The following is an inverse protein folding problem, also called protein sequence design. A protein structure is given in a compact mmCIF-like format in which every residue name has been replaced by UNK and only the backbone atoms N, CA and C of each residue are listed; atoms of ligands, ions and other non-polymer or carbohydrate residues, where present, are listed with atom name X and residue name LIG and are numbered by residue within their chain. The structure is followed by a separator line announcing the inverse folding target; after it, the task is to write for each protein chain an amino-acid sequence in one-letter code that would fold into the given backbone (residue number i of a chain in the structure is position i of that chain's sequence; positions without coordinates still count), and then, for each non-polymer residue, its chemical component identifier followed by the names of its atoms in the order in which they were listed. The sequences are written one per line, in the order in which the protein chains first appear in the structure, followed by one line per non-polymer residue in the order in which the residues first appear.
data_IF_177265444356
#
_entry.id   IF_177265444356
#
_cell.length_a   1.000
_cell.length_b   1.000
_cell.length_c   1.000
_cell.angle_alpha   90.00
_cell.angle_beta   90.00
_cell.angle_gamma   90.00
#
_symmetry.space_group_name_H-M   'P 1'
#
loop_
_entity.id
_entity.type
_entity.pdbx_description
1 polymer ?
#
# COMPACT_ATOMS: atom_id res chain seq x y z
N UNK A 1 -37.58 -24.09 -12.85
CA UNK A 1 -36.37 -23.67 -11.79
C UNK A 1 -35.56 -23.86 -13.77
N UNK A 2 -34.58 -22.57 -13.72
CA UNK A 2 -33.92 -22.46 -15.09
C UNK A 2 -32.78 -22.36 -14.29
N UNK A 3 -31.82 -22.69 -14.44
CA UNK A 3 -30.06 -22.60 -14.12
C UNK A 3 -29.36 -21.83 -14.61
N UNK A 4 -28.99 -20.69 -13.71
CA UNK A 4 -28.29 -19.35 -14.43
C UNK A 4 -27.01 -20.07 -15.22
N UNK A 5 -26.99 -19.69 -16.36
CA UNK A 5 -25.85 -19.94 -17.55
C UNK A 5 -24.81 -19.41 -16.95
N UNK A 6 -23.83 -20.07 -17.54
CA UNK A 6 -22.32 -19.46 -16.93
C UNK A 6 -21.92 -18.01 -17.63
N UNK A 7 -21.47 -16.86 -16.97
CA UNK A 7 -21.17 -15.21 -17.53
C UNK A 7 -20.44 -15.50 -18.63
N UNK A 8 -20.61 -14.96 -19.91
CA UNK A 8 -19.49 -14.99 -20.64
C UNK A 8 -18.26 -14.65 -20.50
N UNK A 9 -17.06 -15.12 -20.97
CA UNK A 9 -15.87 -14.81 -20.34
C UNK A 9 -15.34 -13.34 -21.52
N UNK A 10 -15.61 -12.18 -20.54
CA UNK A 10 -15.41 -10.95 -21.16
C UNK A 10 -13.57 -10.67 -22.25
N UNK A 11 -13.83 -9.94 -22.52
CA UNK A 11 -12.65 -9.43 -23.82
C UNK A 11 -11.40 -8.89 -23.31
N UNK A 12 -11.87 -8.62 -21.95
CA UNK A 12 -10.63 -8.16 -20.71
C UNK A 12 -10.05 -9.40 -19.90
N UNK A 13 -10.88 -10.45 -19.96
CA UNK A 13 -10.02 -11.43 -19.59
C UNK A 13 -8.90 -12.34 -20.52
N UNK A 14 -9.32 -12.37 -21.52
CA UNK A 14 -8.45 -12.45 -22.73
C UNK A 14 -7.23 -11.64 -22.99
N UNK A 15 -7.53 -10.10 -23.16
CA UNK A 15 -6.43 -9.13 -22.80
C UNK A 15 -5.37 -9.48 -21.26
N UNK A 16 -5.39 -10.19 -20.59
CA UNK A 16 -5.05 -10.35 -19.15
C UNK A 16 -4.10 -11.62 -19.83
N UNK A 17 -4.87 -12.94 -20.38
CA UNK A 17 -4.33 -13.78 -20.86
C UNK A 17 -3.08 -13.68 -21.52
N UNK A 18 -3.44 -12.52 -22.55
CA UNK A 18 -2.26 -12.67 -23.60
C UNK A 18 -0.93 -11.77 -23.23
N UNK A 19 -1.23 -10.56 -22.20
CA UNK A 19 -0.66 -9.52 -21.43
C UNK A 19 0.57 -10.68 -20.75
N UNK A 20 0.16 -11.44 -19.72
CA UNK A 20 0.41 -12.55 -18.79
C UNK A 20 1.20 -13.60 -19.46
N UNK A 21 0.34 -14.24 -20.42
CA UNK A 21 1.30 -14.87 -21.63
C UNK A 21 2.83 -14.43 -22.42
N UNK A 22 2.66 -13.52 -22.70
CA UNK A 22 3.35 -12.69 -23.24
C UNK A 22 4.79 -12.45 -22.21
N UNK A 23 4.73 -11.62 -21.44
CA UNK A 23 5.15 -11.42 -20.14
C UNK A 23 6.45 -12.78 -19.89
N UNK A 24 5.68 -13.97 -19.85
CA UNK A 24 6.22 -14.77 -18.92
C UNK A 24 6.80 -15.66 -20.24
N UNK A 25 6.35 -15.82 -21.09
CA UNK A 25 7.15 -16.55 -22.68
C UNK A 25 8.61 -15.54 -22.91
N UNK A 26 8.63 -14.33 -22.96
CA UNK A 26 9.09 -13.32 -23.11
C UNK A 26 10.63 -13.68 -21.91
N UNK A 27 10.05 -13.72 -20.84
CA UNK A 27 10.91 -13.75 -19.29
C UNK A 27 11.46 -15.27 -19.78
N UNK A 28 11.16 -16.17 -20.02
CA UNK A 28 11.02 -17.81 -20.14
C UNK A 28 12.56 -17.56 -21.51
N UNK A 29 12.01 -17.00 -22.12
CA UNK A 29 13.55 -16.62 -23.62
C UNK A 29 14.18 -15.48 -23.10
N UNK A 30 14.29 -15.06 -22.28
CA UNK A 30 15.72 -14.41 -21.60
C UNK A 30 15.93 -14.98 -20.79
N UNK A 31 15.41 -16.50 -20.26
CA UNK A 31 16.18 -16.53 -18.91
C UNK A 31 16.82 -17.53 -19.59
N UNK A 32 15.98 -18.37 -20.49
CA UNK A 32 17.14 -19.87 -21.36
C UNK A 32 18.25 -18.72 -22.24
N UNK A 33 17.64 -17.75 -23.00
CA UNK A 33 18.95 -17.00 -23.40
C UNK A 33 20.31 -16.92 -22.40
N UNK A 34 19.78 -16.71 -21.38
CA UNK A 34 21.11 -16.48 -20.29
C UNK A 34 21.41 -17.27 -19.80
N UNK A 35 21.12 -18.40 -19.71
CA UNK A 35 21.44 -19.80 -18.79
C UNK A 35 21.84 -20.44 -19.69
N UNK A 36 21.52 -20.97 -20.98
CA UNK A 36 22.09 -21.60 -22.03
C UNK A 36 23.50 -21.38 -22.21
N UNK A 37 24.28 -20.23 -22.32
CA UNK A 37 25.78 -19.79 -22.25
C UNK A 37 26.44 -20.67 -20.97
N UNK A 38 25.93 -20.39 -19.79
CA UNK A 38 26.41 -21.13 -18.88
C UNK A 38 26.34 -23.04 -18.55
N UNK A 39 25.36 -23.41 -19.20
CA UNK A 39 25.29 -24.76 -19.50
C UNK A 39 25.76 -25.49 -20.54
N UNK A 40 26.41 -24.47 -21.65
CA UNK A 40 27.01 -25.07 -22.75
C UNK A 40 28.62 -24.29 -22.49
N UNK A 41 28.65 -23.36 -21.51
CA UNK A 41 30.31 -23.37 -21.29
C UNK A 41 30.57 -23.36 -19.88
N UNK A 42 31.96 -23.93 -19.42
CA UNK A 42 32.74 -24.04 -18.18
C UNK A 42 32.69 -22.94 -17.33
N UNK A 43 31.75 -22.92 -16.10
CA UNK A 43 32.01 -21.47 -15.48
C UNK A 43 33.23 -20.99 -15.59
N UNK A 44 33.74 -19.53 -15.55
CA UNK A 44 35.24 -18.80 -14.63
C UNK A 44 35.43 -18.92 -13.38
N UNK A 45 36.46 -19.42 -13.00
CA UNK A 45 36.13 -19.65 -11.85
C UNK A 45 36.76 -18.50 -11.29
N UNK A 46 35.83 -17.75 -10.41
CA UNK A 46 36.25 -16.64 -9.78
C UNK A 46 34.83 -15.39 -8.79
N UNK A 47 33.92 -16.24 -9.39
CA UNK A 47 32.26 -15.06 -8.46
C UNK A 47 32.34 -15.81 -7.61
N UNK A 48 32.75 -15.02 -6.24
CA UNK A 48 32.42 -14.58 -4.53
C UNK A 48 31.18 -13.76 -4.78
N UNK A 49 29.98 -13.86 -4.08
CA UNK A 49 28.80 -13.58 -3.92
C UNK A 49 29.15 -12.70 -1.89
N UNK A 50 29.35 -11.52 -2.01
CA UNK A 50 29.27 -10.87 -1.31
C UNK A 50 28.01 -10.56 -0.57
N UNK A 51 27.22 -10.53 0.50
CA UNK A 51 26.05 -10.15 0.69
C UNK A 51 26.09 -8.45 1.37
N UNK A 52 25.46 -7.93 0.45
CA UNK A 52 24.89 -6.84 0.72
C UNK A 52 23.26 -6.77 1.43
N UNK A 53 23.47 -6.77 2.46
CA UNK A 53 22.06 -6.44 3.27
C UNK A 53 21.87 -5.31 4.41
N UNK A 54 22.28 -4.21 3.78
CA UNK A 54 22.39 -3.17 4.59
C UNK A 54 21.18 -1.93 5.71
N UNK A 55 20.92 -2.42 6.56
CA UNK A 55 19.30 -2.40 6.92
C UNK A 55 19.06 -1.09 6.76
N UNK A 56 17.64 -0.70 5.96
CA UNK A 56 16.56 0.63 5.43
C UNK A 56 15.50 0.26 6.56
N UNK A 57 15.65 1.32 7.66
CA UNK A 57 14.89 0.90 8.62
C UNK A 57 13.13 1.62 8.50
N UNK A 58 12.89 1.70 6.97
CA UNK A 58 11.73 2.88 6.63
C UNK A 58 10.74 1.94 5.62
N UNK A 59 10.73 0.15 6.14
CA UNK A 59 9.94 -0.30 5.03
C UNK A 59 9.33 -1.08 6.55
N UNK A 60 7.42 -1.69 6.41
CA UNK A 60 7.04 -2.22 7.22
C UNK A 60 7.46 -3.79 7.16
N UNK A 61 7.26 -4.24 8.22
CA UNK A 61 7.93 -5.69 8.86
C UNK A 61 7.05 -6.69 7.77
N UNK A 62 6.23 -6.36 7.44
CA UNK A 62 5.43 -7.52 6.19
C UNK A 62 6.35 -7.52 4.65
N UNK A 63 7.20 -6.43 4.47
CA UNK A 63 8.22 -6.80 3.03
C UNK A 63 9.45 -7.52 3.84
N UNK A 64 10.22 -7.47 4.87
CA UNK A 64 11.22 -7.91 5.07
C UNK A 64 10.85 -9.27 5.32
N UNK A 65 9.85 -9.99 5.31
CA UNK A 65 8.99 -11.28 5.22
C UNK A 65 8.83 -12.50 4.04
N UNK A 66 8.60 -11.48 2.97
CA UNK A 66 8.99 -11.56 1.69
C UNK A 66 10.63 -11.76 1.06
N UNK A 67 10.86 -10.91 1.44
CA UNK A 67 12.48 -10.90 1.08
C UNK A 67 13.40 -12.01 1.65
N UNK A 68 13.08 -12.41 2.75
CA UNK A 68 13.32 -13.86 2.93
C UNK A 68 13.14 -15.29 2.50
N UNK A 69 11.81 -14.45 2.22
CA UNK A 69 11.05 -16.28 1.60
C UNK A 69 11.92 -16.71 0.44
N UNK A 70 12.10 -15.54 -0.57
CA UNK A 70 12.75 -15.33 -1.55
C UNK A 70 14.25 -15.54 -1.42
N UNK A 71 14.99 -14.97 -0.70
CA UNK A 71 16.35 -15.54 -0.37
C UNK A 71 16.64 -16.88 -0.20
N UNK A 72 15.59 -17.16 0.55
CA UNK A 72 15.72 -18.89 1.16
C UNK A 72 15.44 -19.67 0.13
N UNK A 73 14.86 -19.45 -1.04
CA UNK A 73 14.17 -20.21 -1.99
C UNK A 73 15.74 -20.38 -3.42
N UNK A 74 16.04 -18.94 -3.43
CA UNK A 74 17.33 -18.86 -4.42
C UNK A 74 18.45 -19.62 -3.54
N UNK A 75 19.01 -19.58 -2.57
CA UNK A 75 19.61 -20.25 -1.71
C UNK A 75 19.54 -22.07 -2.11
N UNK A 76 18.01 -22.28 -1.51
CA UNK A 76 17.63 -23.50 -2.14
C UNK A 76 17.79 -24.45 -3.35
N UNK A 77 17.67 -23.53 -4.46
CA UNK A 77 17.63 -24.14 -5.81
C UNK A 77 18.90 -23.40 -6.35
N UNK A 78 19.96 -22.99 -5.40
CA UNK A 78 21.50 -22.59 -6.01
C UNK A 78 22.08 -24.79 -5.22
N UNK A 79 21.84 -24.67 -4.51
CA UNK A 79 22.11 -26.03 -3.77
C UNK A 79 21.68 -27.30 -4.45
N UNK A 80 20.40 -27.17 -4.60
CA UNK A 80 19.85 -28.54 -5.96
C UNK A 80 20.56 -28.62 -6.78
N UNK A 81 20.68 -27.22 -8.04
CA UNK A 81 21.60 -27.33 -8.78
C UNK A 81 22.76 -28.32 -8.87
N UNK A 82 23.82 -27.50 -7.77
CA UNK A 82 25.14 -27.74 -7.11
C UNK A 82 25.47 -29.08 -7.13
N UNK A 83 24.37 -30.06 -6.19
CA UNK A 83 23.87 -31.54 -5.71
C UNK A 83 23.96 -32.18 -7.39
N UNK A 84 23.06 -31.88 -7.96
CA UNK A 84 22.65 -32.39 -9.41
C UNK A 84 23.38 -32.42 -10.09
N UNK A 85 24.81 -31.78 -10.34
CA UNK A 85 25.94 -31.74 -11.21
C UNK A 85 27.08 -32.54 -10.00
N UNK A 86 27.11 -32.54 -9.26
CA UNK A 86 28.20 -33.42 -8.01
C UNK A 86 27.53 -34.94 -8.41
N UNK A 87 26.00 -35.42 -8.52
CA UNK A 87 26.21 -36.84 -8.83
C UNK A 87 26.15 -37.49 -10.22
N UNK A 88 26.73 -36.71 -10.64
CA UNK A 88 27.29 -37.24 -12.21
C UNK A 88 26.16 -38.22 -12.85
N UNK A 89 25.11 -37.21 -13.53
CA UNK A 89 24.09 -37.53 -14.24
C UNK A 89 25.31 -38.08 -15.80
N UNK A 90 24.70 -39.36 -16.19
CA UNK A 90 26.12 -39.27 -17.22
C UNK A 90 25.24 -38.94 -18.43
N UNK A 91 23.97 -39.73 -18.09
CA UNK A 91 23.18 -40.19 -19.38
C UNK A 91 22.63 -38.38 -20.04
N UNK A 92 22.81 -38.12 -21.28
CA UNK A 92 22.12 -37.00 -21.82
C UNK A 92 20.59 -36.98 -21.44
N UNK A 93 19.61 -38.11 -21.96
CA UNK A 93 18.02 -38.18 -21.47
C UNK A 93 18.29 -37.82 -19.95
N UNK A 94 19.08 -38.15 -19.24
CA UNK A 94 18.69 -37.98 -18.04
C UNK A 94 18.66 -36.28 -17.39
N UNK A 95 19.58 -36.00 -18.12
CA UNK A 95 19.99 -34.60 -17.54
C UNK A 95 18.73 -33.17 -18.57
N UNK A 96 18.12 -34.14 -19.43
CA UNK A 96 17.13 -32.99 -20.26
C UNK A 96 15.69 -33.85 -19.46
N UNK A 97 15.54 -34.67 -18.44
CA UNK A 97 14.48 -34.84 -17.98
C UNK A 97 14.69 -34.12 -16.55
N UNK A 98 15.96 -33.95 -15.54
CA UNK A 98 15.88 -33.40 -14.44
C UNK A 98 15.39 -31.69 -14.90
N UNK A 99 16.36 -31.30 -16.14
CA UNK A 99 15.65 -29.83 -16.28
C UNK A 99 14.54 -29.34 -16.92
N UNK A 100 13.82 -30.08 -17.40
CA UNK A 100 12.17 -30.27 -17.47
C UNK A 100 11.70 -30.13 -16.11
N UNK A 101 12.06 -31.08 -15.39
CA UNK A 101 11.48 -31.22 -13.90
C UNK A 101 11.68 -29.67 -13.48
N UNK A 102 12.79 -29.40 -12.93
CA UNK A 102 13.02 -27.93 -12.57
C UNK A 102 12.47 -26.80 -12.80
N UNK A 103 12.47 -26.66 -14.46
CA UNK A 103 11.38 -25.57 -14.92
C UNK A 103 10.09 -26.04 -14.66
N UNK A 104 9.34 -27.60 -14.70
CA UNK A 104 8.07 -27.47 -14.57
C UNK A 104 7.57 -27.02 -12.96
N UNK A 105 8.99 -26.94 -12.05
CA UNK A 105 8.57 -26.40 -10.64
C UNK A 105 9.02 -25.20 -10.45
N UNK A 106 9.71 -24.42 -11.23
CA UNK A 106 9.66 -22.99 -11.10
C UNK A 106 8.43 -22.21 -11.65
N UNK A 107 7.52 -22.95 -12.90
CA UNK A 107 6.88 -22.19 -13.36
C UNK A 107 5.47 -23.01 -12.11
N UNK A 108 5.26 -24.17 -12.04
CA UNK A 108 4.28 -24.26 -10.62
C UNK A 108 4.56 -23.12 -9.80
N UNK A 109 5.56 -22.95 -9.18
CA UNK A 109 6.07 -21.96 -7.93
C UNK A 109 5.13 -20.57 -8.44
N UNK A 110 5.95 -19.92 -9.83
CA UNK A 110 5.43 -18.64 -10.00
C UNK A 110 4.10 -18.64 -10.16
N UNK A 111 3.04 -19.48 -10.88
CA UNK A 111 1.80 -19.56 -10.56
C UNK A 111 1.23 -19.56 -9.65
N UNK A 112 1.66 -20.11 -8.49
CA UNK A 112 1.19 -20.47 -7.25
C UNK A 112 1.60 -19.11 -6.88
N UNK A 113 2.75 -18.19 -6.52
CA UNK A 113 2.88 -16.87 -6.58
C UNK A 113 2.02 -15.79 -6.55
N UNK A 114 1.82 -16.11 -8.30
CA UNK A 114 0.89 -15.11 -8.95
C UNK A 114 -0.44 -15.06 -8.56
N UNK A 115 -1.17 -16.41 -8.14
CA UNK A 115 -2.78 -16.41 -7.86
C UNK A 115 -2.39 -15.76 -6.26
N UNK A 116 -1.68 -16.60 -5.35
CA UNK A 116 -1.74 -15.83 -3.80
C UNK A 116 -1.33 -13.91 -3.94
N UNK A 117 -0.89 -13.98 -4.89
CA UNK A 117 -0.53 -11.95 -5.23
C UNK A 117 -1.72 -11.77 -5.68
N UNK A 118 -2.66 -12.15 -6.17
CA UNK A 118 -3.56 -11.56 -6.95
C UNK A 118 -4.95 -11.67 -5.96
N UNK A 119 -5.15 -12.30 -5.14
CA UNK A 119 -5.88 -12.54 -3.71
C UNK A 119 -4.90 -12.10 -2.37
N UNK A 120 -4.19 -11.40 -2.70
CA UNK A 120 -3.64 -10.67 -1.74
C UNK A 120 -4.16 -8.72 -2.16
N UNK A 121 -4.23 -8.73 -3.68
CA UNK A 121 -3.87 -7.39 -3.73
C UNK A 121 -5.78 -7.29 -4.24
N UNK A 122 -6.75 -8.12 -4.10
CA UNK A 122 -8.27 -8.25 -4.68
C UNK A 122 -8.79 -7.99 -3.23
N UNK A 123 -7.92 -8.14 -1.69
CA UNK A 123 -8.63 -7.29 -0.24
C UNK A 123 -8.12 -6.36 -0.37
N UNK A 124 -6.59 -5.64 -0.76
CA UNK A 124 -6.89 -4.90 -0.15
C UNK A 124 -7.39 -3.44 -1.67
N UNK A 125 -8.26 -4.23 -2.47
CA UNK A 125 -9.24 -3.36 -3.34
C UNK A 125 -10.38 -2.85 -2.99
N UNK A 126 -10.96 -3.52 -1.86
CA UNK A 126 -11.94 -3.25 -0.89
C UNK A 126 -11.17 -1.96 0.22
N UNK A 127 -11.58 -0.84 0.38
CA UNK A 127 -11.25 -0.33 1.66
C UNK A 127 -12.10 -0.27 2.49
N UNK A 128 -11.12 -0.70 3.85
CA UNK A 128 -11.88 -1.41 4.52
C UNK A 128 -13.43 -0.45 5.32
N UNK A 129 -14.49 -1.02 5.50
CA UNK A 129 -15.53 -0.25 6.30
C UNK A 129 -15.72 0.90 7.09
N UNK A 130 -14.54 1.05 7.31
CA UNK A 130 -14.09 2.32 8.18
C UNK A 130 -13.68 3.02 7.90
N UNK A 131 -13.34 3.05 6.15
CA UNK A 131 -12.69 3.95 5.14
C UNK A 131 -13.72 4.95 4.04
N UNK A 132 -14.98 4.24 4.62
CA UNK A 132 -15.96 5.15 4.10
C UNK A 132 -16.57 5.91 5.23
N UNK A 133 -16.37 7.01 4.88
CA UNK A 133 -16.50 8.13 5.85
C UNK A 133 -18.27 8.52 5.56
N UNK A 134 -19.21 8.43 6.43
CA UNK A 134 -20.81 9.02 6.06
C UNK A 134 -20.79 9.92 4.84
N UNK A 135 -22.07 9.88 4.49
CA UNK A 135 -21.60 10.62 2.79
C UNK A 135 -21.76 12.13 3.47
N UNK A 136 -21.87 12.69 4.49
CA UNK A 136 -21.49 14.15 4.94
C UNK A 136 -20.54 14.63 4.84
N UNK A 137 -19.68 13.24 5.62
CA UNK A 137 -18.20 13.31 5.41
C UNK A 137 -17.36 13.75 4.05
N UNK A 138 -17.79 12.25 3.54
CA UNK A 138 -17.15 11.45 1.80
C UNK A 138 -17.79 13.32 0.51
N UNK A 139 -19.01 12.91 0.79
CA UNK A 139 -19.65 13.72 -0.22
C UNK A 139 -19.69 15.83 0.10
N UNK A 140 -19.16 16.18 1.70
CA UNK A 140 -19.03 17.23 1.74
C UNK A 140 -18.12 17.77 0.10
N UNK A 141 -18.36 19.56 0.05
CA UNK A 141 -17.48 19.93 -0.62
C UNK A 141 -16.61 20.76 0.11
N UNK A 142 -15.47 20.28 -0.61
CA UNK A 142 -13.71 20.54 0.26
C UNK A 142 -14.19 22.05 0.00
N UNK A 143 -13.49 22.63 1.20
CA UNK A 143 -13.17 23.97 1.60
C UNK A 143 -11.80 23.67 0.85
N UNK A 144 -11.07 25.29 0.69
CA UNK A 144 -9.46 25.78 0.41
C UNK A 144 -8.65 25.06 1.64
N UNK A 145 -7.58 23.55 1.35
CA UNK A 145 -7.03 23.03 2.51
C UNK A 145 -6.18 23.95 3.01
N UNK A 146 -5.66 23.72 4.13
CA UNK A 146 -4.77 24.53 5.20
C UNK A 146 -3.88 22.66 5.29
N UNK A 147 -3.38 22.23 3.77
CA UNK A 147 -2.68 21.10 4.00
C UNK A 147 -1.41 22.02 3.49
N UNK A 148 -0.29 21.99 3.77
CA UNK A 148 1.06 22.63 3.58
C UNK A 148 1.91 20.75 2.98
N UNK A 149 1.53 20.96 1.42
CA UNK A 149 2.26 19.87 0.49
C UNK A 149 3.73 19.60 0.49
N UNK A 150 4.31 20.54 1.14
CA UNK A 150 5.96 20.73 0.74
C UNK A 150 6.52 19.58 1.78
N UNK A 151 7.84 19.58 1.23
CA UNK A 151 8.36 18.38 2.03
C UNK A 151 9.43 19.48 3.44
N UNK A 152 9.42 20.68 3.10
CA UNK A 152 9.80 21.75 4.63
C UNK A 152 8.67 22.79 4.44
N UNK A 153 8.31 22.88 5.68
CA UNK A 153 7.38 24.23 6.10
C UNK A 153 8.05 25.58 5.77
N UNK A 154 7.61 26.48 5.35
CA UNK A 154 7.58 27.88 5.46
C UNK A 154 8.69 28.18 6.81
N UNK A 155 9.77 28.62 6.65
CA UNK A 155 10.73 29.18 7.85
C UNK A 155 11.14 27.91 8.89
N UNK A 156 11.23 26.48 8.36
CA UNK A 156 11.54 25.04 8.71
C UNK A 156 10.80 24.81 10.39
N UNK A 157 9.59 25.01 10.24
CA UNK A 157 9.04 24.72 11.01
C UNK A 157 8.82 23.30 10.80
N UNK A 158 8.07 22.39 11.91
CA UNK A 158 7.00 21.58 11.52
C UNK A 158 5.76 21.47 10.98
N UNK A 159 5.83 20.70 10.02
CA UNK A 159 4.17 21.05 9.03
C UNK A 159 2.91 21.35 9.76
N UNK A 160 3.11 20.43 10.93
CA UNK A 160 1.81 20.67 11.93
C UNK A 160 1.42 22.02 11.90
N UNK A 161 3.18 22.57 12.14
CA UNK A 161 2.71 24.26 12.73
C UNK A 161 2.28 24.51 11.93
N UNK A 162 2.83 24.80 10.35
CA UNK A 162 2.16 25.58 9.33
C UNK A 162 1.15 25.33 9.02
N UNK A 163 0.40 24.17 9.18
CA UNK A 163 -0.88 23.82 8.45
C UNK A 163 -2.28 24.31 9.73
N UNK A 164 -1.74 24.50 11.42
CA UNK A 164 -2.82 24.95 12.22
C UNK A 164 -2.70 26.09 11.99
N UNK A 165 -1.33 27.30 11.65
CA UNK A 165 -1.82 28.26 11.48
C UNK A 165 -2.57 28.97 10.02
N UNK A 166 -2.01 28.24 9.47
CA UNK A 166 -3.04 28.52 8.26
C UNK A 166 -4.81 28.56 8.60
N UNK A 167 -4.85 27.82 9.53
CA UNK A 167 -6.52 27.67 10.31
C UNK A 167 -6.75 28.63 10.33
N UNK A 168 -5.92 28.73 11.89
CA UNK A 168 -6.08 30.18 12.78
C UNK A 168 -6.22 31.61 11.92
N UNK A 169 -5.54 31.62 10.89
CA UNK A 169 -5.71 33.18 10.26
C UNK A 169 -6.86 33.33 9.54
N UNK A 170 -7.38 31.99 8.56
CA UNK A 170 -8.26 31.95 8.00
C UNK A 170 -9.49 31.95 9.02
N UNK A 171 -9.92 31.53 9.83
CA UNK A 171 -10.66 31.87 11.37
C UNK A 171 -10.41 33.46 11.46
N UNK A 172 -9.57 34.14 11.86
CA UNK A 172 -9.21 35.36 11.94
C UNK A 172 -9.62 36.14 10.69
N UNK A 173 -9.68 35.90 10.00
CA UNK A 173 -10.06 36.92 8.42
C UNK A 173 -11.35 36.55 8.22
N UNK A 174 -11.94 35.38 8.37
CA UNK A 174 -13.59 35.09 8.30
C UNK A 174 -13.67 34.36 6.54
N UNK A 175 -12.29 34.11 6.57
CA UNK A 175 -12.63 33.00 4.80
C UNK A 175 -12.48 31.52 5.75
N UNK A 176 -12.81 30.88 4.77
CA UNK A 176 -13.47 29.32 4.92
C UNK A 176 -12.09 28.63 4.49
N UNK A 177 -11.83 27.65 5.71
CA UNK A 177 -10.55 26.42 4.99
C UNK A 177 -11.10 25.67 6.06
N UNK A 178 -9.96 24.25 5.36
CA UNK A 178 -10.20 22.61 5.88
C UNK A 178 -9.29 22.40 6.74
N UNK A 179 -8.53 21.57 7.44
CA UNK A 179 -7.80 21.18 7.88
C UNK A 179 -7.91 19.64 7.91
N UNK A 180 -7.02 18.25 7.78
CA UNK A 180 -7.42 17.56 7.39
C UNK A 180 -6.54 16.72 8.60
N UNK A 181 -6.85 16.05 9.71
CA UNK A 181 -5.60 15.28 10.41
C UNK A 181 -5.61 14.00 10.12
N UNK A 182 -4.35 13.51 9.79
CA UNK A 182 -4.09 11.89 9.32
C UNK A 182 -3.64 11.18 10.21
N UNK A 183 -3.63 10.10 10.44
CA UNK A 183 -3.17 9.51 11.68
C UNK A 183 -1.55 8.77 11.16
N UNK A 184 -0.88 8.48 11.89
CA UNK A 184 0.60 8.04 10.59
C UNK A 184 0.84 6.74 11.54
N UNK A 185 0.65 6.57 12.45
CA UNK A 185 1.10 5.43 13.05
C UNK A 185 0.17 3.53 12.95
N UNK A 186 -0.28 3.43 11.66
CA UNK A 186 -0.68 2.68 11.44
C UNK A 186 -0.39 1.92 9.55
N UNK A 187 0.15 3.01 9.06
CA UNK A 187 0.79 2.33 7.11
C UNK A 187 0.01 2.85 6.63
N UNK A 188 -1.19 3.38 6.76
CA UNK A 188 -2.25 4.22 5.74
C UNK A 188 -2.58 6.05 6.47
N UNK A 189 -2.72 6.41 5.39
CA UNK A 189 -3.25 7.74 5.76
C UNK A 189 -4.44 7.87 5.87
N UNK A 190 -4.85 7.14 7.77
CA UNK A 190 -6.38 7.19 8.23
C UNK A 190 -6.75 8.93 8.14
N UNK A 191 -7.49 9.13 8.07
CA UNK A 191 -8.52 10.82 8.35
C UNK A 191 -9.05 10.31 10.21
N UNK A 192 -8.31 10.92 10.94
CA UNK A 192 -8.41 10.92 12.64
C UNK A 192 -9.54 12.12 12.55
N UNK A 193 -9.03 13.17 11.87
CA UNK A 193 -9.99 14.41 12.38
C UNK A 193 -10.05 15.55 11.12
N UNK A 194 -11.14 15.68 11.03
CA UNK A 194 -10.96 17.07 10.20
C UNK A 194 -12.03 18.55 10.49
N UNK A 195 -11.39 19.43 10.53
CA UNK A 195 -11.59 20.78 11.44
C UNK A 195 -11.65 21.70 10.15
N UNK A 196 -13.18 22.28 10.39
CA UNK A 196 -13.42 23.03 9.06
C UNK A 196 -13.66 24.64 9.37
N UNK A 197 -13.28 25.46 9.01
CA UNK A 197 -13.85 27.13 9.59
C UNK A 197 -14.91 27.27 8.46
N UNK A 198 -15.83 27.94 8.87
CA UNK A 198 -16.83 28.39 7.59
C UNK A 198 -17.11 29.76 7.61
N UNK A 199 -17.87 30.18 6.17
CA UNK A 199 -17.88 31.88 6.33
C UNK A 199 -18.43 32.45 7.20
N UNK A 200 -19.25 32.12 8.16
CA UNK A 200 -20.11 32.51 9.17
C UNK A 200 -18.79 32.47 10.43
N UNK A 201 -17.74 32.12 10.62
CA UNK A 201 -16.84 31.71 11.49
C UNK A 201 -17.05 30.80 12.31
N UNK A 202 -18.53 29.92 11.82
CA UNK A 202 -18.80 28.40 12.48
C UNK A 202 -17.71 27.24 12.41
N UNK A 203 -16.99 26.86 13.51
CA UNK A 203 -16.35 25.70 13.53
C UNK A 203 -17.29 24.37 13.25
N UNK A 204 -16.93 23.68 12.15
CA UNK A 204 -17.07 21.95 12.37
C UNK A 204 -16.06 21.18 12.82
N UNK A 205 -16.13 20.72 13.17
CA UNK A 205 -15.09 19.35 13.89
C UNK A 205 -15.67 17.93 13.28
N UNK A 206 -15.06 17.15 12.57
CA UNK A 206 -15.29 15.57 12.63
C UNK A 206 -14.32 15.25 12.85
N UNK A 207 -15.18 14.30 14.14
CA UNK A 207 -13.48 12.89 14.54
C UNK A 207 -13.75 12.06 14.59
N UNK A 208 -13.32 11.26 13.66
CA UNK A 208 -13.25 9.31 13.90
C UNK A 208 -13.33 9.08 15.06
N UNK A 209 -13.90 7.87 15.63
CA UNK A 209 -13.96 7.64 16.88
C UNK A 209 -14.33 5.89 16.66
N UNK A 210 -13.39 5.07 17.21
CA UNK A 210 -13.39 3.73 17.44
C UNK A 210 -12.48 3.06 16.41
N UNK A 211 -12.05 1.40 16.82
CA UNK A 211 -11.34 0.75 16.69
C UNK A 211 -12.21 0.14 15.66
N UNK A 212 -11.64 -0.85 14.65
CA UNK A 212 -11.75 -1.86 13.56
C UNK A 212 -13.81 -1.64 12.99
N UNK A 213 -14.26 -2.60 13.53
CA UNK A 213 -15.63 -2.50 12.99
C UNK A 213 -16.60 -1.11 13.69
N UNK A 214 -16.31 -0.90 14.74
CA UNK A 214 -16.95 0.10 16.01
C UNK A 214 -16.86 1.50 15.16
N UNK A 215 -16.15 1.75 13.99
CA UNK A 215 -15.81 3.15 13.76
C UNK A 215 -17.18 3.51 13.56
N UNK A 216 -17.23 5.34 14.15
CA UNK A 216 -18.54 6.24 13.91
C UNK A 216 -17.72 7.63 13.95
N UNK A 217 -18.45 8.97 13.56
CA UNK A 217 -17.72 9.55 13.29
C UNK A 217 -18.95 10.77 13.84
N UNK A 218 -18.15 11.39 15.14
CA UNK A 218 -19.08 12.35 15.60
C UNK A 218 -18.84 13.58 14.64
N UNK A 219 -19.79 14.64 14.86
CA UNK A 219 -19.70 16.13 14.57
C UNK A 219 -18.91 16.78 15.46
N UNK A 220 -18.67 17.93 15.93
CA UNK A 220 -18.89 18.75 17.10
C UNK A 220 -19.00 20.32 16.23
N UNK A 221 -19.90 21.36 16.54
CA UNK A 221 -19.38 22.75 16.61
C UNK A 221 -18.90 23.59 17.71
N UNK A 222 -17.88 24.43 17.36
CA UNK A 222 -17.08 24.91 18.30
C UNK A 222 -17.25 26.56 18.06
N UNK A 223 -17.43 26.96 19.20
CA UNK A 223 -17.58 28.27 18.88
C UNK A 223 -16.65 29.49 18.36
N UNK A 224 -15.49 28.98 19.36
CA UNK A 224 -14.09 29.82 18.74
C UNK A 224 -13.06 28.69 18.60
N UNK A 225 -11.95 29.52 17.60
CA UNK A 225 -11.08 28.45 17.55
C UNK A 225 -9.15 30.41 17.82
N UNK A 226 -8.92 29.74 18.99
CA UNK A 226 -7.42 30.77 19.82
C UNK A 226 -6.53 29.72 19.58
N UNK A 227 -5.57 30.91 20.08
CA UNK A 227 -4.07 30.81 19.79
C UNK A 227 -4.22 30.02 21.14
N UNK A 228 -3.18 28.36 21.44
CA UNK A 228 -2.89 27.64 22.38
C UNK A 228 -1.50 27.89 21.90
N UNK A 229 -0.51 27.39 23.40
CA UNK A 229 0.77 27.31 23.97
C UNK A 229 0.81 25.85 23.45
N UNK A 230 2.74 26.04 23.09
CA UNK A 230 2.76 24.81 22.93
C UNK A 230 2.61 23.41 23.43
N UNK A 231 2.51 22.18 23.06
CA UNK A 231 2.52 21.73 21.86
C UNK A 231 1.39 22.11 21.19
N UNK A 232 0.16 22.48 21.05
CA UNK A 232 -0.94 22.73 20.56
C UNK A 232 -0.88 24.04 20.21
N UNK A 233 -1.30 24.55 18.91
CA UNK A 233 -1.32 25.88 17.98
C UNK A 233 -2.46 26.39 17.82
N UNK A 234 -3.88 25.77 18.17
CA UNK A 234 -5.01 26.25 18.34
C UNK A 234 -5.82 25.48 19.50
N UNK A 235 -6.36 26.06 20.28
CA UNK A 235 -7.81 25.80 21.06
C UNK A 235 -8.74 25.89 20.36
N UNK A 236 -9.48 24.14 20.47
CA UNK A 236 -10.88 24.87 19.93
C UNK A 236 -11.97 25.01 21.29
N UNK A 237 -12.63 25.94 21.19
CA UNK A 237 -12.98 26.41 22.35
C UNK A 237 -15.17 25.74 22.49
N UNK A 238 -16.15 25.68 23.39
CA UNK A 238 -17.07 25.20 23.48
C UNK A 238 -17.80 24.07 22.67
N UNK A 239 -16.79 22.69 22.25
CA UNK A 239 -17.09 21.59 21.63
C UNK A 239 -18.02 20.86 22.47
N UNK A 240 -18.52 21.05 23.19
CA UNK A 240 -19.50 20.57 24.21
C UNK A 240 -19.91 19.17 24.31
N UNK A 241 -20.85 19.66 22.90
CA UNK A 241 -21.91 18.32 22.31
C UNK A 241 -21.88 17.61 21.35
N UNK A 242 -21.85 16.25 20.97
CA UNK A 242 -21.74 16.06 19.00
C UNK A 242 -23.01 16.47 18.88
N UNK A 243 -23.26 16.57 17.93
CA UNK A 243 -24.34 17.47 16.96
C UNK A 243 -24.06 16.43 15.89
N UNK A 244 -25.68 15.18 15.54
CA UNK A 244 -25.67 14.26 14.81
C UNK A 244 -25.27 14.60 13.45
N UNK A 245 -24.95 13.38 13.20
CA UNK A 245 -24.34 13.09 11.35
C UNK A 245 -25.71 12.20 11.00
N UNK A 246 -25.87 13.76 10.01
CA UNK A 246 -27.37 12.73 9.35
C UNK A 246 -26.87 11.55 8.15
N UNK A 247 -27.77 10.54 8.68
CA UNK A 247 -27.75 9.09 8.05
C UNK A 247 -26.67 7.98 8.16
N UNK A 248 -25.94 8.37 9.45
CA UNK A 248 -25.42 7.64 10.71
C UNK A 248 -26.41 7.06 11.56
N UNK A 249 -27.16 5.90 11.86
CA UNK A 249 -27.82 5.48 12.48
C UNK A 249 -27.43 3.91 13.66
#
# INVERSE_FOLDING_TARGET
MVTPGAPPITARMWAKVLVFGGVTAAGLLILLGAVLPFLVLDPPQGFGFHPFLEHNPCCSPDQDTYGRIAAGLFAWLGGTYVGIRAAGVRGRRERLLSGLLLAAVVAVLFLVYGLLADDARAREAEPPPWLNPPAMVSERTPLPSCRYDGLHPPNGEPILVANHQCLLDAFVAGETAEFVLYDSTGGGEEVEQIIRVLADATIEVFVHIGEDDTVRWERYTCASLRPASAPQIFELVGCDQPVPVPGQS
#
